data_IF_354457186153
#
_entry.id   IF_354457186153
#
_cell.length_a   1.000
_cell.length_b   1.000
_cell.length_c   1.000
_cell.angle_alpha   90.00
_cell.angle_beta   90.00
_cell.angle_gamma   90.00
#
_symmetry.space_group_name_H-M   'P 1'
#
loop_
_entity.id
_entity.type
_entity.pdbx_description
1 polymer ?
#
# COMPACT_ATOMS: atom_id res chain seq x y z
N UNK A 1 14.12 -32.39 -45.69
CA UNK A 1 12.98 -30.73 -45.23
C UNK A 1 11.91 -31.12 -44.33
N UNK A 2 10.99 -32.44 -43.87
CA UNK A 2 10.08 -32.35 -42.91
C UNK A 2 10.60 -32.39 -42.05
N UNK A 3 12.06 -32.99 -41.24
CA UNK A 3 12.75 -32.82 -40.25
C UNK A 3 13.30 -31.40 -39.66
N UNK A 4 13.74 -30.87 -40.64
CA UNK A 4 13.99 -29.11 -40.66
C UNK A 4 13.22 -28.48 -40.49
N UNK A 5 11.95 -28.34 -41.24
CA UNK A 5 10.50 -28.02 -40.53
C UNK A 5 9.99 -28.21 -39.64
N UNK A 6 10.10 -28.93 -38.69
CA UNK A 6 9.80 -29.38 -37.07
C UNK A 6 10.89 -29.12 -36.04
N UNK A 7 11.71 -28.82 -36.36
CA UNK A 7 12.71 -28.06 -35.68
C UNK A 7 12.84 -26.84 -35.56
N UNK A 8 12.32 -26.05 -37.02
CA UNK A 8 12.26 -24.44 -36.96
C UNK A 8 10.98 -24.31 -36.18
N UNK A 9 10.29 -25.46 -36.00
CA UNK A 9 8.70 -24.77 -35.82
C UNK A 9 8.63 -24.94 -34.05
N UNK A 10 9.50 -26.09 -33.40
CA UNK A 10 9.67 -26.71 -32.11
C UNK A 10 10.81 -25.15 -31.48
N UNK A 11 11.84 -24.78 -32.22
CA UNK A 11 12.41 -23.56 -31.97
C UNK A 11 11.71 -22.24 -31.63
N UNK A 12 10.96 -21.89 -32.98
CA UNK A 12 10.14 -20.77 -33.01
C UNK A 12 9.04 -20.92 -31.77
N UNK A 13 7.90 -22.12 -31.26
CA UNK A 13 7.63 -22.36 -30.03
C UNK A 13 8.37 -21.90 -28.86
N UNK A 14 9.99 -22.66 -28.77
CA UNK A 14 10.73 -22.12 -27.40
C UNK A 14 10.94 -20.77 -26.82
N UNK A 15 11.14 -20.16 -28.78
CA UNK A 15 11.19 -18.42 -28.09
C UNK A 15 10.01 -17.83 -27.97
N UNK A 16 8.80 -18.13 -28.92
CA UNK A 16 7.23 -17.43 -27.94
C UNK A 16 7.19 -17.80 -26.87
N UNK A 17 7.63 -18.68 -26.50
CA UNK A 17 7.42 -18.91 -24.78
C UNK A 17 8.60 -18.50 -23.65
N UNK A 18 9.83 -18.01 -24.06
CA UNK A 18 10.66 -17.26 -23.21
C UNK A 18 10.44 -15.96 -23.29
N UNK A 19 9.98 -15.18 -25.27
CA UNK A 19 9.02 -13.47 -25.06
C UNK A 19 8.17 -13.80 -23.19
N UNK A 20 6.70 -15.13 -23.58
CA UNK A 20 5.98 -14.38 -22.63
C UNK A 20 6.60 -14.28 -21.22
N UNK A 21 7.85 -15.35 -20.64
CA UNK A 21 8.36 -15.36 -19.98
C UNK A 21 8.63 -13.87 -19.25
N UNK A 22 9.02 -12.95 -20.46
CA UNK A 22 9.89 -11.63 -19.77
C UNK A 22 8.76 -10.50 -19.39
N UNK A 23 7.14 -11.29 -19.93
CA UNK A 23 6.07 -10.13 -19.35
C UNK A 23 5.15 -10.45 -18.77
N UNK A 24 6.05 -11.13 -17.36
CA UNK A 24 5.07 -11.50 -16.16
C UNK A 24 4.33 -10.28 -15.25
N UNK A 25 3.14 -10.47 -15.52
CA UNK A 25 2.42 -9.39 -14.27
C UNK A 25 2.98 -9.39 -13.29
N UNK A 26 3.13 -8.26 -12.20
CA UNK A 26 3.62 -8.43 -11.02
C UNK A 26 2.95 -9.27 -10.35
N UNK A 27 2.84 -10.01 -9.09
CA UNK A 27 2.34 -10.55 -8.15
C UNK A 27 2.06 -9.49 -7.22
N UNK A 28 0.52 -9.68 -6.76
CA UNK A 28 0.27 -8.83 -6.04
C UNK A 28 0.75 -9.80 -4.55
N UNK A 29 1.40 -8.90 -3.59
CA UNK A 29 1.44 -9.13 -2.14
C UNK A 29 0.41 -8.83 -1.45
N UNK A 30 -0.05 -7.60 -1.46
CA UNK A 30 -0.90 -6.91 -0.30
C UNK A 30 -2.01 -6.07 -1.43
N UNK A 31 -3.35 -6.23 -0.91
CA UNK A 31 -4.36 -5.53 -1.69
C UNK A 31 -5.38 -4.87 -0.50
N UNK A 32 -5.82 -3.94 0.22
CA UNK A 32 -6.88 -3.55 0.82
C UNK A 32 -7.72 -2.27 0.68
N UNK A 33 -9.26 -1.93 -0.09
CA UNK A 33 -9.61 -0.68 0.04
C UNK A 33 -10.20 -0.14 1.03
N UNK A 34 -9.90 1.76 1.12
CA UNK A 34 -10.22 1.87 1.86
C UNK A 34 -11.60 2.91 1.78
N UNK A 35 -12.02 3.45 2.95
CA UNK A 35 -13.61 4.17 2.74
C UNK A 35 -13.09 5.42 1.95
N UNK A 36 -14.71 5.30 1.60
CA UNK A 36 -14.50 6.64 0.44
C UNK A 36 -14.57 7.70 0.97
N UNK A 37 -14.39 9.21 0.70
CA UNK A 37 -14.41 10.63 0.80
C UNK A 37 -14.70 10.21 3.00
N UNK A 38 -13.27 9.48 3.45
CA UNK A 38 -13.30 10.18 4.70
C UNK A 38 -12.18 10.92 5.05
N UNK A 39 -11.89 11.72 3.92
CA UNK A 39 -10.31 12.10 4.16
C UNK A 39 -10.22 13.71 4.93
N UNK A 40 -11.17 13.46 6.14
CA UNK A 40 -11.29 14.39 7.24
C UNK A 40 -10.45 14.51 8.57
N UNK A 41 -9.34 13.34 8.84
CA UNK A 41 -8.71 12.99 9.32
C UNK A 41 -9.59 12.44 10.56
N UNK A 42 -9.48 12.84 11.90
CA UNK A 42 -9.86 12.26 13.12
C UNK A 42 -11.64 13.13 13.62
N UNK A 43 -12.03 13.90 11.74
CA UNK A 43 -13.27 14.20 12.08
C UNK A 43 -13.57 15.68 12.02
N UNK A 44 -12.41 16.36 11.46
CA UNK A 44 -12.37 17.76 12.07
C UNK A 44 -11.07 18.83 11.03
N UNK A 45 -10.30 17.98 10.17
CA UNK A 45 -9.58 18.51 9.56
C UNK A 45 -10.06 19.16 8.21
N UNK A 46 -9.53 20.30 8.05
CA UNK A 46 -10.22 20.65 6.72
C UNK A 46 -9.29 21.10 5.83
N UNK A 47 -9.48 21.63 4.50
CA UNK A 47 -8.76 21.20 3.06
C UNK A 47 -8.14 23.15 3.61
N UNK A 48 -6.79 23.59 2.80
CA UNK A 48 -6.79 24.41 2.73
C UNK A 48 -7.68 25.32 1.59
N UNK A 49 -8.33 26.81 1.52
CA UNK A 49 -9.70 27.49 0.85
C UNK A 49 -8.62 28.14 0.34
N UNK A 50 -7.38 28.08 -0.57
CA UNK A 50 -6.74 28.10 -1.98
C UNK A 50 -7.26 27.18 -3.06
N UNK A 51 -7.95 27.90 -3.96
CA UNK A 51 -8.62 27.63 -5.29
C UNK A 51 -8.22 26.11 -5.62
N UNK A 52 -6.88 25.86 -6.00
CA UNK A 52 -6.14 24.96 -6.38
C UNK A 52 -6.57 23.76 -5.52
N UNK A 53 -6.73 23.72 -3.53
CA UNK A 53 -7.06 22.82 -3.54
C UNK A 53 -8.71 21.98 -4.00
N UNK A 54 -9.04 21.04 -4.12
CA UNK A 54 -10.17 20.60 -4.88
C UNK A 54 -10.43 19.05 -3.87
N UNK A 55 -11.91 19.04 -3.86
CA UNK A 55 -12.31 18.09 -3.09
C UNK A 55 -11.94 16.29 -3.63
N UNK A 56 -11.40 15.65 -2.54
CA UNK A 56 -10.91 13.97 -3.05
C UNK A 56 -9.48 13.66 -2.92
N UNK A 57 -8.48 15.13 -2.94
CA UNK A 57 -7.19 15.07 -3.09
C UNK A 57 -6.66 14.15 -2.17
N UNK A 58 -7.45 14.12 -1.05
CA UNK A 58 -6.14 13.11 0.42
C UNK A 58 -7.31 11.97 0.55
N UNK A 59 -8.28 11.64 -0.40
CA UNK A 59 -9.11 10.45 -0.23
C UNK A 59 -8.53 9.03 -0.64
N UNK A 60 -7.66 8.57 0.00
CA UNK A 60 -7.36 6.81 -0.32
C UNK A 60 -8.33 6.11 -0.49
N UNK A 61 -8.41 6.05 -2.08
CA UNK A 61 -9.46 4.52 -2.31
C UNK A 61 -9.17 3.26 -1.76
N UNK A 62 -7.79 3.05 -2.06
CA UNK A 62 -6.99 1.67 -2.24
C UNK A 62 -5.37 2.00 -2.21
N UNK A 63 -4.69 0.94 -1.51
CA UNK A 63 -3.47 0.79 -1.71
C UNK A 63 -3.36 -0.82 -2.45
N UNK A 64 -1.95 -1.13 -2.64
CA UNK A 64 -1.53 -2.56 -3.23
C UNK A 64 -0.31 -2.30 -3.04
N UNK A 65 0.35 -3.70 -3.14
CA UNK A 65 1.91 -3.68 -2.63
C UNK A 65 1.61 -5.09 -4.37
N UNK A 66 2.54 -5.29 -5.58
CA UNK A 66 3.04 -5.78 -6.30
C UNK A 66 4.75 -6.34 -6.13
N UNK A 67 4.99 -7.53 -7.22
CA UNK A 67 6.17 -7.41 -7.22
C UNK A 67 6.29 -8.07 -8.43
N UNK A 68 7.58 -7.86 -9.08
CA UNK A 68 7.79 -8.61 -10.39
C UNK A 68 9.26 -8.90 -9.67
N UNK A 69 10.30 -9.98 -10.78
CA UNK A 69 11.77 -9.98 -10.26
C UNK A 69 12.47 -8.94 -9.34
N UNK A 70 12.47 -7.12 -10.16
CA UNK A 70 13.54 -6.66 -9.45
C UNK A 70 12.89 -6.09 -9.04
N UNK A 71 11.74 -5.44 -8.80
CA UNK A 71 11.09 -4.19 -8.42
C UNK A 71 10.02 -4.96 -7.43
N UNK A 72 9.70 -3.85 -6.26
CA UNK A 72 8.56 -3.87 -5.35
C UNK A 72 7.57 -2.76 -6.08
N UNK A 73 6.64 -2.80 -5.82
CA UNK A 73 5.46 -1.47 -6.63
C UNK A 73 4.43 -1.41 -5.20
N UNK A 74 4.45 -0.02 -5.40
CA UNK A 74 3.07 0.50 -4.20
C UNK A 74 2.71 1.69 -4.96
N UNK A 75 1.23 0.95 -5.08
CA UNK A 75 0.21 1.80 -5.73
C UNK A 75 -1.10 2.20 -4.90
N UNK A 76 -1.06 3.77 -4.58
CA UNK A 76 -1.60 4.56 -3.83
C UNK A 76 -2.86 5.48 -4.81
N UNK A 77 -4.12 4.93 -4.59
CA UNK A 77 -5.44 5.21 -5.82
C UNK A 77 -6.02 6.12 -4.46
N UNK A 78 -6.44 7.26 -4.74
CA UNK A 78 -7.04 8.74 -4.37
C UNK A 78 -8.16 8.71 -5.44
N UNK A 79 -9.18 9.56 -4.66
CA UNK A 79 -10.56 10.14 -5.35
C UNK A 79 -9.99 11.17 -6.44
N UNK A 80 -9.01 11.81 -6.77
CA UNK A 80 -8.52 12.85 -7.40
C UNK A 80 -7.31 13.05 -7.15
N UNK A 81 -6.40 13.40 -7.99
CA UNK A 81 -5.03 14.18 -8.40
C UNK A 81 -5.21 15.64 -9.36
N UNK A 82 -4.17 15.82 -9.04
CA UNK A 82 -4.20 17.20 -10.18
C UNK A 82 -2.85 17.57 -9.79
N UNK A 83 -2.13 18.60 -10.80
CA UNK A 83 -0.85 19.38 -11.05
C UNK A 83 -0.99 20.23 -11.13
N UNK A 84 -1.32 21.18 -10.96
CA UNK A 84 -1.39 22.54 -11.21
C UNK A 84 0.09 23.35 -11.33
N UNK A 85 0.88 22.56 -10.34
CA UNK A 85 2.33 23.54 -10.38
C UNK A 85 3.10 22.76 -11.26
N UNK A 86 2.92 21.58 -12.14
CA UNK A 86 3.94 20.80 -13.51
C UNK A 86 5.04 19.52 -12.65
N UNK A 87 5.06 19.47 -11.12
CA UNK A 87 5.31 18.69 -11.06
C UNK A 87 5.60 17.17 -11.75
N UNK A 88 6.90 16.78 -11.84
CA UNK A 88 7.38 15.70 -13.30
C UNK A 88 6.51 14.20 -12.89
N UNK A 89 6.39 13.84 -11.46
CA UNK A 89 5.89 12.65 -11.31
C UNK A 89 3.91 12.57 -11.91
N UNK A 90 3.38 14.16 -12.16
CA UNK A 90 2.15 14.21 -12.60
C UNK A 90 1.25 14.02 -11.43
N UNK A 91 1.79 14.55 -10.50
CA UNK A 91 0.52 15.06 -9.07
C UNK A 91 1.18 15.99 -8.03
N UNK A 92 0.70 17.20 -7.27
CA UNK A 92 1.54 18.15 -6.35
C UNK A 92 1.02 18.00 -5.27
N UNK A 93 -0.37 17.57 -4.67
CA UNK A 93 -0.49 17.70 -3.26
C UNK A 93 -0.37 17.10 -2.46
N UNK A 94 0.04 15.46 -3.01
CA UNK A 94 0.01 14.18 -2.11
C UNK A 94 1.40 14.52 -1.24
N UNK A 95 1.12 14.43 0.21
CA UNK A 95 2.39 13.65 0.97
C UNK A 95 1.78 12.30 1.36
N UNK A 96 1.84 10.98 0.71
CA UNK A 96 2.05 10.08 1.86
C UNK A 96 3.56 9.43 2.20
N UNK A 97 3.11 8.88 3.18
CA UNK A 97 3.98 8.02 4.06
C UNK A 97 3.28 7.04 4.28
N UNK A 98 4.02 5.59 3.71
CA UNK A 98 4.60 4.30 3.90
C UNK A 98 5.11 3.87 4.89
N UNK A 99 4.87 3.44 6.10
CA UNK A 99 5.69 2.91 7.08
C UNK A 99 5.23 1.22 7.07
N UNK A 100 6.23 0.32 6.70
CA UNK A 100 6.09 -1.16 6.64
C UNK A 100 6.85 -1.71 8.16
N UNK A 101 6.00 -2.67 8.88
CA UNK A 101 6.45 -3.38 10.27
C UNK A 101 6.89 -4.76 8.99
N UNK A 102 8.32 -4.77 9.49
CA UNK A 102 8.72 -6.65 8.77
C UNK A 102 9.14 -7.48 9.52
N UNK A 103 9.02 -6.88 10.95
CA UNK A 103 9.70 -8.44 11.90
C UNK A 103 9.50 -7.46 13.46
N UNK A 104 9.57 -8.27 14.54
CA UNK A 104 9.42 -7.82 15.72
C UNK A 104 10.56 -7.18 16.07
N UNK A 105 10.62 -5.52 17.03
CA UNK A 105 10.74 -4.29 17.30
C UNK A 105 10.68 -3.62 16.01
N UNK A 106 11.35 -2.55 16.19
CA UNK A 106 11.36 -1.60 15.01
C UNK A 106 10.85 -0.49 15.73
N UNK A 107 10.68 0.90 14.93
CA UNK A 107 10.13 2.12 15.91
C UNK A 107 8.73 2.35 16.04
N UNK A 108 8.93 2.74 17.10
CA UNK A 108 7.38 3.08 17.40
C UNK A 108 6.69 4.50 17.65
N UNK A 109 7.26 5.45 16.78
CA UNK A 109 7.26 7.04 16.59
C UNK A 109 7.17 7.55 15.50
N UNK A 110 5.93 8.23 14.90
CA UNK A 110 5.70 8.64 13.27
C UNK A 110 5.76 9.66 13.95
N UNK A 111 6.74 10.93 13.53
CA UNK A 111 6.98 12.31 13.25
C UNK A 111 6.28 13.17 12.47
N UNK A 112 5.69 14.38 12.23
CA UNK A 112 4.58 15.03 11.70
C UNK A 112 4.97 16.65 11.73
N UNK A 113 5.80 17.08 11.27
CA UNK A 113 6.82 18.27 11.73
C UNK A 113 6.19 18.38 13.59
N UNK A 114 5.17 19.44 14.40
CA UNK A 114 5.71 19.31 15.70
C UNK A 114 4.26 18.10 16.02
N UNK A 115 4.22 17.26 15.54
CA UNK A 115 3.12 16.54 15.72
C UNK A 115 3.90 14.86 16.12
N UNK A 116 3.20 14.26 16.97
CA UNK A 116 3.88 12.92 17.13
C UNK A 116 2.68 11.75 17.15
N UNK A 117 2.24 10.80 16.30
CA UNK A 117 1.64 9.79 16.71
C UNK A 117 2.63 8.59 17.09
N UNK A 118 1.94 7.16 17.10
CA UNK A 118 2.73 6.09 17.90
C UNK A 118 1.88 5.22 16.97
N UNK A 119 2.79 4.06 16.75
CA UNK A 119 1.83 2.68 16.69
C UNK A 119 2.47 2.09 17.75
N UNK A 120 0.97 0.32 17.70
CA UNK A 120 0.94 -0.20 18.58
C UNK A 120 2.25 -1.33 19.20
N UNK A 121 2.67 -1.40 20.21
CA UNK A 121 4.36 -1.64 20.25
C UNK A 121 4.44 -2.81 19.74
N UNK A 122 3.83 -3.80 19.58
CA UNK A 122 4.17 -5.14 19.16
C UNK A 122 4.70 -4.83 17.35
N UNK A 123 4.30 -3.86 17.06
CA UNK A 123 4.40 -3.37 15.59
C UNK A 123 5.12 -2.09 15.22
N UNK A 124 6.14 -2.17 15.42
CA UNK A 124 6.95 -1.44 15.36
C UNK A 124 7.71 -0.82 13.75
N UNK A 125 7.36 0.49 13.17
CA UNK A 125 8.22 0.14 11.81
C UNK A 125 9.73 0.08 11.58
N UNK A 126 10.33 -0.99 10.39
CA UNK A 126 11.57 -0.23 10.18
C UNK A 126 11.67 0.11 8.97
N UNK A 127 10.72 0.37 7.97
CA UNK A 127 10.74 1.25 6.57
C UNK A 127 9.83 2.03 6.32
N UNK A 128 10.22 3.43 6.27
CA UNK A 128 9.49 4.54 6.10
C UNK A 128 9.80 5.27 4.54
N UNK A 129 8.45 4.86 3.71
CA UNK A 129 8.87 5.78 1.94
C UNK A 129 7.65 6.57 2.33
N UNK A 130 8.44 8.08 1.66
CA UNK A 130 8.09 8.42 1.56
C UNK A 130 7.50 8.94 0.42
N UNK A 131 6.48 9.41 -0.05
CA UNK A 131 6.29 9.37 -1.16
C UNK A 131 5.99 11.30 -1.47
N UNK A 132 6.44 11.99 -2.55
CA UNK A 132 6.32 13.37 -2.63
C UNK A 132 6.77 13.63 -4.06
N UNK A 133 6.13 14.75 -4.56
CA UNK A 133 6.44 15.26 -6.00
C UNK A 133 7.73 16.03 -5.62
N UNK A 134 8.28 16.46 -7.04
CA UNK A 134 9.45 17.41 -7.61
C UNK A 134 10.70 15.98 -6.73
N UNK A 135 10.74 15.27 -6.98
CA UNK A 135 11.64 14.01 -7.08
C UNK A 135 11.95 13.96 -4.90
N UNK A 136 11.15 14.26 -4.35
CA UNK A 136 11.25 14.01 -2.68
C UNK A 136 11.13 12.84 -2.43
N UNK A 137 10.65 11.98 -3.07
CA UNK A 137 10.62 10.73 -2.62
C UNK A 137 12.01 9.78 -2.37
N UNK A 138 11.66 8.98 -1.11
CA UNK A 138 12.81 8.89 -0.14
C UNK A 138 12.60 7.25 0.44
N UNK A 139 13.15 6.67 0.75
CA UNK A 139 13.30 5.31 1.35
C UNK A 139 14.26 5.19 2.79
N UNK A 140 13.52 5.57 3.83
CA UNK A 140 14.15 5.13 5.05
C UNK A 140 14.66 3.71 5.42
N UNK A 141 15.28 2.96 5.56
CA UNK A 141 15.33 1.41 6.58
C UNK A 141 15.73 1.62 7.94
N UNK A 142 15.20 1.28 8.90
CA UNK A 142 15.90 0.95 10.19
C UNK A 142 15.80 0.03 10.53
N UNK A 143 17.60 -0.98 10.36
CA UNK A 143 17.63 -2.19 10.88
C UNK A 143 18.62 -2.58 11.85
N UNK A 144 18.48 -3.02 12.78
CA UNK A 144 19.99 -3.65 13.75
C UNK A 144 20.57 -2.26 14.16
N UNK A 145 19.87 -1.46 14.56
CA UNK A 145 20.42 0.16 14.80
C UNK A 145 21.02 0.95 13.60
N UNK A 146 20.99 0.87 12.59
CA UNK A 146 21.64 1.66 11.39
C UNK A 146 20.40 1.71 10.71
N UNK A 147 20.37 3.10 9.97
CA UNK A 147 19.46 4.13 9.56
C UNK A 147 20.03 4.23 8.09
N UNK A 148 19.49 3.84 7.33
CA UNK A 148 19.81 4.14 5.86
C UNK A 148 18.98 5.29 5.13
N UNK A 149 19.73 6.05 4.52
CA UNK A 149 18.58 6.37 3.75
C UNK A 149 18.72 6.60 2.00
N UNK A 150 17.43 6.29 0.96
CA UNK A 150 18.05 6.01 -0.85
C UNK A 150 17.26 6.96 -1.15
N UNK A 151 17.28 7.56 -2.16
CA UNK A 151 16.48 8.59 -3.14
C UNK A 151 16.96 8.05 -4.65
N UNK A 152 17.88 6.96 -4.72
CA UNK A 152 18.03 6.40 -5.93
C UNK A 152 17.77 4.86 -5.93
N UNK A 153 17.10 4.49 -7.55
CA UNK A 153 16.58 3.35 -7.37
C UNK A 153 14.75 3.17 -6.90
N UNK A 154 14.59 4.41 -6.91
CA UNK A 154 12.54 5.14 -6.71
C UNK A 154 12.34 5.82 -7.78
N UNK A 155 10.92 5.50 -8.41
CA UNK A 155 10.48 6.11 -9.18
C UNK A 155 8.96 6.51 -8.64
N UNK A 156 8.02 7.46 -9.22
CA UNK A 156 7.16 7.37 -8.95
C UNK A 156 6.49 8.37 -9.93
N UNK A 157 4.93 7.92 -10.20
CA UNK A 157 4.93 8.41 -11.51
C UNK A 157 2.99 8.33 -11.41
N UNK A 158 2.11 8.96 -12.25
CA UNK A 158 0.69 8.98 -12.24
C UNK A 158 0.66 7.71 -13.31
N UNK A 159 -0.46 6.38 -12.89
CA UNK A 159 -1.20 6.08 -14.01
C UNK A 159 -1.81 6.61 -14.49
N UNK A 160 -2.06 5.75 -16.23
CA UNK A 160 -3.23 6.16 -16.68
C UNK A 160 -4.84 6.36 -16.64
N UNK A 161 -4.89 6.28 -15.22
CA UNK A 161 -5.94 6.15 -14.76
C UNK A 161 -6.65 8.11 -14.57
N UNK A 162 -5.44 8.15 -14.16
CA UNK A 162 -4.93 9.80 -13.48
C UNK A 162 -5.78 9.87 -12.05
N UNK A 163 -5.55 8.64 -11.36
CA UNK A 163 -6.06 8.68 -9.98
C UNK A 163 -5.09 7.67 -8.94
N UNK A 164 -3.80 7.34 -9.81
CA UNK A 164 -3.12 6.02 -9.37
C UNK A 164 -1.26 6.84 -9.34
N UNK A 165 -1.26 6.68 -7.93
CA UNK A 165 0.43 7.56 -7.72
C UNK A 165 0.76 6.03 -7.85
N UNK A 166 2.07 5.33 -8.32
CA UNK A 166 3.01 4.34 -8.26
C UNK A 166 4.33 4.94 -8.24
N UNK A 167 5.01 3.63 -6.78
CA UNK A 167 6.25 4.03 -6.71
C UNK A 167 6.64 2.47 -6.61
N UNK A 168 7.37 2.50 -7.66
CA UNK A 168 8.46 1.57 -8.39
C UNK A 168 9.86 1.79 -7.05
N UNK A 169 10.18 0.54 -6.83
CA UNK A 169 11.52 0.27 -5.86
C UNK A 169 12.17 -1.07 -6.21
N UNK A 170 13.63 -0.36 -6.19
CA UNK A 170 14.25 -1.89 -6.28
C UNK A 170 14.75 -2.74 -5.20
N UNK A 171 14.38 -3.85 -5.55
CA UNK A 171 14.30 -4.42 -4.55
C UNK A 171 15.49 -4.94 -3.67
N UNK A 172 16.50 -4.53 -4.08
CA UNK A 172 17.72 -4.44 -3.43
C UNK A 172 18.10 -3.78 -2.01
N UNK A 173 17.07 -2.47 -2.23
CA UNK A 173 17.01 -1.56 -1.50
C UNK A 173 16.22 -2.17 -0.08
N UNK A 174 15.45 -2.81 -0.02
CA UNK A 174 14.16 -3.57 1.10
C UNK A 174 14.17 -5.05 1.08
N UNK A 175 14.69 -5.46 2.39
CA UNK A 175 14.30 -7.08 2.56
C UNK A 175 13.02 -7.29 1.64
N UNK A 176 13.19 -9.01 1.65
CA UNK A 176 12.33 -9.48 0.50
C UNK A 176 10.97 -9.39 1.19
N UNK A 177 9.77 -9.35 0.37
CA UNK A 177 8.45 -8.98 1.01
C UNK A 177 8.01 -10.96 1.46
N UNK A 178 7.56 -10.95 2.81
CA UNK A 178 6.96 -12.11 3.32
C UNK A 178 5.35 -11.38 3.79
N UNK A 179 5.09 -12.36 4.01
CA UNK A 179 3.46 -12.29 3.94
C UNK A 179 2.66 -12.27 5.65
N UNK A 180 3.89 -11.85 6.41
CA UNK A 180 3.85 -11.07 7.67
C UNK A 180 3.93 -9.70 7.72
N UNK A 181 4.60 -9.05 6.63
CA UNK A 181 4.14 -7.73 6.19
C UNK A 181 3.03 -6.73 6.68
N UNK A 182 3.07 -5.71 7.40
CA UNK A 182 2.17 -5.06 7.81
C UNK A 182 2.51 -3.21 7.42
N UNK A 183 1.30 -2.87 7.41
CA UNK A 183 1.28 -1.47 6.61
C UNK A 183 0.51 -0.71 7.02
N UNK A 184 1.16 0.70 7.48
CA UNK A 184 0.59 2.19 7.83
C UNK A 184 0.77 3.08 6.69
N UNK A 185 -0.28 3.43 6.00
CA UNK A 185 -0.31 4.15 5.08
C UNK A 185 -0.81 5.96 5.95
N UNK A 186 -0.22 6.76 5.34
CA UNK A 186 -0.48 7.75 6.31
C UNK A 186 -0.93 9.34 4.58
N UNK A 187 -2.08 9.85 4.66
CA UNK A 187 -2.48 11.01 3.59
C UNK A 187 -2.26 12.49 4.10
N UNK A 188 -1.18 12.68 3.47
CA UNK A 188 -1.56 14.41 3.98
C UNK A 188 -1.07 15.54 2.84
N UNK A 189 -0.81 16.43 2.92
CA UNK A 189 -0.82 17.41 2.39
C UNK A 189 0.43 18.14 2.02
N UNK A 190 1.45 17.78 0.73
CA UNK A 190 2.71 18.16 0.34
C UNK A 190 2.76 19.79 0.47
N UNK A 191 3.84 19.92 1.21
CA UNK A 191 4.40 21.78 1.11
C UNK A 191 5.68 21.83 1.14
N UNK A 192 5.93 22.35 0.09
CA UNK A 192 7.57 22.23 -0.43
C UNK A 192 7.94 23.19 0.18
N UNK A 193 7.68 24.08 1.17
CA UNK A 193 8.01 25.18 1.91
C UNK A 193 8.72 24.34 3.40
N UNK A 194 8.51 23.54 3.71
CA UNK A 194 8.43 22.69 5.13
C UNK A 194 9.18 21.78 4.79
N UNK A 195 10.41 21.79 6.10
CA UNK A 195 11.29 21.14 6.16
C UNK A 195 10.88 19.40 6.13
N UNK A 196 10.11 18.86 6.19
CA UNK A 196 9.45 17.54 6.50
C UNK A 196 8.71 17.34 5.45
N UNK A 197 8.06 18.60 4.41
CA UNK A 197 6.81 18.62 3.50
C UNK A 197 5.53 17.94 4.06
N UNK A 198 5.34 18.00 5.49
CA UNK A 198 4.12 18.52 6.41
C UNK A 198 3.63 20.18 6.33
N UNK A 199 1.97 19.89 5.22
CA UNK A 199 1.18 20.91 5.39
C UNK A 199 0.97 21.46 6.80
N UNK A 200 1.30 22.12 7.90
CA UNK A 200 0.60 22.88 8.84
C UNK A 200 -0.53 23.28 9.00
N UNK A 201 -1.34 23.56 10.17
CA UNK A 201 -2.75 23.97 10.04
C UNK A 201 -2.34 25.53 10.33
N UNK A 202 -3.20 26.28 9.96
CA UNK A 202 -2.88 28.04 9.92
C UNK A 202 -4.09 28.52 9.96
N UNK A 203 -4.11 30.18 9.36
CA UNK A 203 -4.91 30.63 9.24
C UNK A 203 -5.20 31.44 7.70
N UNK A 204 -3.86 31.47 6.88
CA UNK A 204 -3.86 31.52 5.18
C UNK A 204 -4.31 30.56 4.82
N UNK A 205 -4.16 30.57 3.35
CA UNK A 205 -5.61 29.91 2.67
C UNK A 205 -5.02 28.61 2.37
N UNK A 206 -3.28 28.68 1.36
CA UNK A 206 -2.78 27.63 1.34
C UNK A 206 -2.37 27.10 2.84
N UNK A 207 -2.66 26.93 4.03
CA UNK A 207 -2.54 26.27 5.45
C UNK A 207 -3.60 25.42 5.97
N UNK A 208 -3.61 24.30 6.44
CA UNK A 208 -4.82 23.55 6.74
C UNK A 208 -5.49 23.62 7.26
N UNK A 209 -6.78 23.62 8.05
CA UNK A 209 -7.39 24.49 9.07
C UNK A 209 -8.22 23.39 10.03
N UNK A 210 -9.00 23.76 10.75
CA UNK A 210 -9.94 22.64 11.68
C UNK A 210 -8.94 22.23 12.79
N UNK A 211 -8.86 21.21 13.18
CA UNK A 211 -8.28 20.65 14.55
C UNK A 211 -7.47 18.95 14.49
N UNK A 212 -6.50 18.49 14.97
CA UNK A 212 -5.71 17.56 15.12
C UNK A 212 -4.32 17.35 14.27
N UNK A 213 -3.93 16.57 14.35
CA UNK A 213 -2.69 16.34 13.32
C UNK A 213 -3.33 16.31 11.95
N UNK A 214 -1.88 16.67 10.92
CA UNK A 214 -2.43 17.28 9.58
C UNK A 214 -2.29 16.01 8.81
N UNK A 215 -2.92 15.01 9.18
CA UNK A 215 -3.20 13.77 8.36
C UNK A 215 -4.81 13.67 7.93
N UNK A 216 -4.96 13.85 6.72
CA UNK A 216 -6.13 13.66 6.23
C UNK A 216 -7.11 12.24 6.26
N UNK A 217 -6.39 11.34 5.84
CA UNK A 217 -6.53 9.67 5.93
C UNK A 217 -5.63 8.90 5.83
N UNK A 218 -5.74 7.63 6.97
CA UNK A 218 -5.00 6.28 6.87
C UNK A 218 -5.85 5.44 6.64
N UNK A 219 -4.97 4.57 5.98
CA UNK A 219 -5.64 2.95 5.43
C UNK A 219 -6.10 2.18 6.47
N UNK A 220 -7.25 2.45 7.27
CA UNK A 220 -7.96 1.43 8.14
C UNK A 220 -8.99 1.10 7.81
N UNK A 221 -9.56 0.26 8.84
CA UNK A 221 -10.29 -0.80 8.48
C UNK A 221 -11.84 0.32 9.11
N UNK A 222 -13.00 0.39 8.03
CA UNK A 222 -14.00 1.30 8.05
C UNK A 222 -14.68 1.34 9.68
N UNK A 223 -14.86 0.12 10.00
CA UNK A 223 -15.75 0.09 11.32
C UNK A 223 -14.62 -0.87 12.24
N UNK A 224 -15.05 -0.34 13.52
CA UNK A 224 -14.63 -0.92 14.75
C UNK A 224 -13.60 0.00 15.42
N UNK A 225 -12.69 -0.77 16.78
CA UNK A 225 -11.42 0.34 17.16
C UNK A 225 -10.86 0.98 16.66
N UNK A 226 -10.44 0.09 15.53
CA UNK A 226 -9.15 0.49 14.86
C UNK A 226 -9.67 1.27 13.35
N UNK A 227 -11.13 2.14 13.52
CA UNK A 227 -10.83 3.07 12.05
C UNK A 227 -10.36 4.07 12.31
N UNK A 228 -10.18 4.75 11.35
CA UNK A 228 -9.41 6.05 10.91
C UNK A 228 -9.32 6.92 12.50
N UNK A 229 -11.24 7.44 12.63
CA UNK A 229 -11.13 8.08 13.59
C UNK A 229 -10.69 7.89 15.24
N UNK A 230 -10.89 6.75 15.38
CA UNK A 230 -10.42 6.54 16.42
C UNK A 230 -8.73 6.21 16.63
N UNK A 231 -7.99 5.87 15.78
CA UNK A 231 -6.84 5.89 15.49
C UNK A 231 -6.00 7.38 15.69
N UNK A 232 -6.65 8.44 14.87
CA UNK A 232 -5.85 9.80 14.67
C UNK A 232 -6.35 10.41 16.62
N UNK A 233 -7.55 10.07 16.80
CA UNK A 233 -7.64 10.99 18.13
C UNK A 233 -6.97 10.14 18.80
N UNK A 234 -6.31 8.93 18.90
CA UNK A 234 -6.06 8.32 20.02
C UNK A 234 -4.34 8.86 19.60
N UNK A 235 -3.72 9.33 18.71
CA UNK A 235 -2.52 9.37 18.26
C UNK A 235 -1.85 7.93 18.36
N UNK A 236 -2.65 7.11 18.18
CA UNK A 236 -2.50 5.00 18.15
C UNK A 236 -2.53 4.66 17.22
N UNK A 237 -1.73 4.32 16.10
CA UNK A 237 -1.82 3.64 14.79
C UNK A 237 -1.92 2.12 14.95
N UNK A 238 -2.59 1.59 14.37
CA UNK A 238 -2.70 -0.30 14.12
C UNK A 238 -2.32 -0.46 12.71
N UNK A 239 -1.20 -1.37 12.21
CA UNK A 239 -0.93 -1.34 10.95
C UNK A 239 -2.45 -2.58 10.64
N UNK A 240 -2.24 -2.32 8.75
CA UNK A 240 -2.98 -3.51 8.17
C UNK A 240 -2.09 -4.48 7.52
N UNK A 241 -2.69 -4.99 7.16
CA UNK A 241 -1.85 -7.04 6.79
C UNK A 241 -3.10 -7.85 5.83
N UNK A 242 -1.88 -8.44 5.32
CA UNK A 242 -2.34 -9.32 4.23
C UNK A 242 -3.41 -10.44 5.50
N UNK A 243 -4.70 -10.45 5.51
CA UNK A 243 -5.74 -11.39 6.43
C UNK A 243 -5.28 -12.76 5.60
N UNK A 244 -4.94 -13.91 7.03
CA UNK A 244 -4.18 -15.21 6.95
C UNK A 244 -5.84 -15.55 6.58
N UNK A 245 -5.45 -16.41 5.17
CA UNK A 245 -6.19 -17.15 4.64
C UNK A 245 -6.71 -18.41 5.46
N UNK A 246 -6.08 -18.16 7.03
CA UNK A 246 -6.15 -19.78 7.48
C UNK A 246 -7.47 -20.27 7.36
N UNK A 247 -8.87 -18.94 7.29
CA UNK A 247 -10.18 -19.54 7.29
C UNK A 247 -10.31 -20.50 5.54
N UNK A 248 -9.88 -19.74 4.75
CA UNK A 248 -10.46 -21.13 3.52
C UNK A 248 -9.22 -21.92 3.93
N UNK A 249 -8.39 -22.27 4.55
CA UNK A 249 -7.95 -23.82 4.37
C UNK A 249 -8.41 -24.55 5.18
N UNK A 250 -8.96 -24.36 6.43
CA UNK A 250 -10.31 -24.70 7.32
C UNK A 250 -11.86 -25.10 6.88
N UNK A 251 -11.95 -24.27 6.04
CA UNK A 251 -13.72 -24.29 5.11
C UNK A 251 -13.29 -25.40 4.22
N UNK A 252 -11.90 -25.36 3.18
CA UNK A 252 -12.24 -26.28 1.85
C UNK A 252 -11.47 -27.75 2.90
N UNK A 253 -10.79 -28.12 3.81
CA UNK A 253 -10.64 -29.10 4.47
C UNK A 253 -12.17 -29.60 5.43
N UNK A 254 -12.71 -28.88 5.71
CA UNK A 254 -14.41 -29.00 6.32
C UNK A 254 -15.12 -29.43 4.94
N UNK A 255 -15.13 -28.82 4.00
CA UNK A 255 -15.72 -29.27 2.77
C UNK A 255 -15.24 -30.87 2.13
N UNK A 256 -14.15 -30.97 1.88
CA UNK A 256 -13.24 -32.38 1.70
C UNK A 256 -13.99 -33.71 3.04
N UNK A 257 -13.18 -32.67 4.04
CA UNK A 257 -14.50 -34.42 5.19
C UNK A 257 -15.77 -34.57 4.82
N UNK A 258 -16.70 -33.44 4.79
CA UNK A 258 -17.92 -33.87 4.09
C UNK A 258 -18.12 -34.00 2.83
N UNK A 259 -17.54 -34.25 2.26
CA UNK A 259 -17.65 -34.90 0.51
C UNK A 259 -17.33 -36.10 0.97
N UNK A 260 -16.48 -36.74 1.11
CA UNK A 260 -16.05 -37.93 1.60
C UNK A 260 -16.87 -38.64 2.23
N UNK A 261 -17.66 -38.00 3.51
CA UNK A 261 -18.31 -38.91 3.84
C UNK A 261 -19.59 -38.95 3.36
N UNK A 262 -20.15 -38.10 2.27
CA UNK A 262 -20.97 -38.00 1.68
C UNK A 262 -20.86 -39.52 1.26
N UNK A 263 -19.44 -39.60 0.21
CA UNK A 263 -19.23 -40.44 -0.04
C UNK A 263 -19.27 -41.74 0.56
N UNK A 264 -18.95 -42.08 1.45
CA UNK A 264 -19.15 -43.10 2.13
C UNK A 264 -20.49 -43.19 2.71
N UNK A 265 -20.95 -42.43 3.12
CA UNK A 265 -22.66 -43.11 3.31
C UNK A 265 -23.28 -43.63 2.07
N UNK A 266 -23.13 -42.97 0.79
CA UNK A 266 -23.80 -43.69 -0.84
C UNK A 266 -23.28 -45.12 -0.85
N UNK A 267 -21.69 -44.86 -0.93
CA UNK A 267 -21.13 -46.36 -0.81
C UNK A 267 -21.76 -47.20 -0.06
N UNK A 268 -21.92 -47.02 1.38
CA UNK A 268 -22.22 -48.18 2.31
C UNK A 268 -23.94 -48.27 1.49
N UNK A 269 -24.79 -47.34 1.41
CA UNK A 269 -25.96 -47.54 0.68
C UNK A 269 -25.80 -48.13 -0.33
N UNK A 270 -25.46 -48.36 -1.04
CA UNK A 270 -25.65 -48.91 -2.48
C UNK A 270 -24.69 -50.31 -2.01
N UNK A 271 -24.11 -50.56 -1.58
CA UNK A 271 -22.98 -51.93 -1.59
C UNK A 271 -23.53 -53.00 -0.13
N UNK A 272 -24.08 -51.84 0.91
CA UNK A 272 -24.49 -52.49 1.89
C UNK A 272 -26.11 -53.47 1.72
N UNK A 273 -26.47 -53.72 0.78
CA UNK A 273 -27.85 -54.32 0.86
C UNK A 273 -27.88 -55.69 -0.22
N UNK A 274 -26.58 -55.72 -0.17
CA UNK A 274 -26.68 -57.03 -0.72
C UNK A 274 -26.06 -58.56 0.23
#
# INVERSE_FOLDING_TARGET
VKRILGISLLALFILASLVQAIHAEPRIIFQMNDSKGDDYGAGKLLYPTHDVFVRGLFDLQKFEVXEDLDHLYFYFTLATLTNPFGAPEGYFHQRIDLYIHLEQGGNNEIELGDYLLKTSPEYGWQVHLXVAPFNETFILVETEGESRVYSEGITSWVLEDDRTILVQVDKNLLPKPEASWSYYVLVGSFDGLASDFWRDLGADSWQLRGEGVPVFDILAPRWGSKNQKRQLTQGLLYPVRAKEHRLKRYVLLLLGFVMLXFXFILWRWHYGRA
#
